data_IF_851945843236
#
_entry.id   IF_851945843236
#
_cell.length_a   1.000
_cell.length_b   1.000
_cell.length_c   1.000
_cell.angle_alpha   90.00
_cell.angle_beta   90.00
_cell.angle_gamma   90.00
#
_symmetry.space_group_name_H-M   'P 1'
#
loop_
_entity.id
_entity.type
_entity.pdbx_description
1 polymer ?
#
# COMPACT_ATOMS: atom_id res chain seq x y z
N UNK A 1 -10.23 -20.20 6.36
CA UNK A 1 -9.53 -20.15 5.10
C UNK A 1 -9.29 -18.60 5.20
N UNK A 2 -8.53 -18.04 4.95
CA UNK A 2 -7.85 -17.05 4.72
C UNK A 2 -8.64 -16.41 3.34
N UNK A 3 -9.84 -14.98 3.43
CA UNK A 3 -10.21 -14.46 1.87
C UNK A 3 -9.14 -14.43 1.28
N UNK A 4 -9.65 -14.89 0.22
CA UNK A 4 -8.76 -14.72 -1.16
C UNK A 4 -8.96 -13.05 -1.14
N UNK A 5 -7.30 -12.69 -0.81
CA UNK A 5 -6.65 -11.60 -1.55
C UNK A 5 -7.14 -11.27 -2.66
N UNK A 6 -7.87 -10.50 -3.70
CA UNK A 6 -7.57 -10.12 -5.45
C UNK A 6 -7.45 -8.76 -5.70
N UNK A 7 -6.86 -8.07 -6.22
CA UNK A 7 -6.35 -6.77 -6.69
C UNK A 7 -7.53 -7.12 -8.31
N UNK A 8 -7.84 -6.14 -8.45
CA UNK A 8 -9.23 -5.04 -9.78
C UNK A 8 -7.85 -5.09 -10.85
N UNK A 9 -7.71 -4.63 -12.05
CA UNK A 9 -6.43 -4.97 -12.46
C UNK A 9 -6.30 -3.51 -12.90
N UNK A 10 -6.94 -2.07 -12.39
CA UNK A 10 -5.41 -1.45 -12.45
C UNK A 10 -4.69 -0.76 -11.30
N UNK A 11 -5.36 -1.52 -9.67
CA UNK A 11 -4.50 -1.88 -8.61
C UNK A 11 -3.14 -2.96 -8.96
N UNK A 12 -3.81 -4.03 -9.74
CA UNK A 12 -2.25 -4.61 -10.57
C UNK A 12 -1.04 -4.03 -11.42
N UNK A 13 -1.98 -2.93 -12.21
CA UNK A 13 -1.34 -2.09 -12.97
C UNK A 13 -0.25 -1.29 -12.25
N UNK A 14 -1.28 -0.64 -10.81
CA UNK A 14 -0.32 0.43 -9.93
C UNK A 14 0.45 -0.29 -9.19
N UNK A 15 0.27 -1.70 -9.11
CA UNK A 15 1.72 -2.69 -8.07
C UNK A 15 2.77 -2.45 -9.09
N UNK A 16 2.50 -3.00 -10.25
CA UNK A 16 3.80 -3.21 -11.15
C UNK A 16 4.31 -2.22 -11.21
N UNK A 17 3.84 -0.63 -11.30
CA UNK A 17 4.24 0.64 -11.53
C UNK A 17 5.14 1.22 -10.24
N UNK A 18 4.74 0.38 -9.40
CA UNK A 18 5.40 0.62 -7.89
C UNK A 18 6.55 0.53 -7.48
N UNK A 19 7.70 1.29 -7.18
CA UNK A 19 9.01 0.89 -6.70
C UNK A 19 8.75 -0.35 -5.71
N UNK A 20 9.45 -1.50 -5.75
CA UNK A 20 9.60 -2.30 -5.10
C UNK A 20 9.53 -2.12 -3.24
N UNK A 21 10.13 -0.98 -2.84
CA UNK A 21 10.26 -0.80 -1.39
C UNK A 21 8.45 -0.47 -1.09
N UNK A 22 7.78 0.19 -1.97
CA UNK A 22 6.36 0.45 -1.51
C UNK A 22 5.30 -0.49 -1.89
N UNK A 23 5.83 -1.35 -2.66
CA UNK A 23 4.76 -2.54 -3.32
C UNK A 23 4.27 -3.77 -2.28
N UNK A 24 5.18 -4.19 -0.71
CA UNK A 24 4.73 -4.32 0.09
C UNK A 24 3.59 -3.49 1.21
N UNK A 25 4.13 -2.27 1.58
CA UNK A 25 3.01 -1.54 1.82
C UNK A 25 1.44 -1.35 1.16
N UNK A 26 1.88 -1.38 -0.35
CA UNK A 26 0.48 -0.87 -0.93
C UNK A 26 -0.23 -2.40 -0.93
N UNK A 27 0.24 -3.59 -0.70
CA UNK A 27 -0.41 -4.59 -0.62
C UNK A 27 -1.02 -5.00 0.87
N UNK A 28 -0.61 -4.47 1.65
CA UNK A 28 -0.61 -4.53 2.87
C UNK A 28 -1.90 -3.77 3.22
N UNK A 29 -1.78 -2.84 2.94
CA UNK A 29 -3.06 -1.71 2.66
C UNK A 29 -4.29 -2.63 2.01
N UNK A 30 -4.25 -2.37 0.46
CA UNK A 30 -5.27 -3.42 -0.40
C UNK A 30 -5.43 -4.65 0.46
N UNK A 31 -5.08 -5.16 1.71
CA UNK A 31 -5.10 -6.18 2.72
C UNK A 31 -6.13 -5.68 3.64
N UNK A 32 -6.64 -4.01 4.14
CA UNK A 32 -7.14 -3.75 4.62
C UNK A 32 -6.27 -3.56 5.81
N UNK A 33 -5.18 -4.31 5.99
CA UNK A 33 -4.14 -3.55 7.25
C UNK A 33 -3.56 -2.12 7.26
N UNK A 34 -3.65 -1.80 8.55
CA UNK A 34 -3.12 -0.43 8.42
C UNK A 34 -1.54 -1.03 8.31
N UNK A 35 -0.85 0.21 8.02
CA UNK A 35 1.02 -0.53 7.59
C UNK A 35 1.40 0.38 8.25
N UNK A 36 0.44 1.52 9.07
CA UNK A 36 1.80 2.36 10.55
C UNK A 36 1.77 1.12 11.58
N UNK A 37 1.13 0.05 11.85
CA UNK A 37 1.20 -0.78 12.37
C UNK A 37 2.46 -2.26 12.03
N UNK A 38 2.46 -2.75 10.44
CA UNK A 38 3.78 -3.24 10.23
C UNK A 38 4.90 -2.93 10.15
N UNK A 39 5.06 -1.62 10.00
CA UNK A 39 6.66 -1.20 9.86
C UNK A 39 6.42 0.07 11.10
N UNK A 40 8.27 0.28 11.30
CA UNK A 40 8.64 2.06 11.52
C UNK A 40 7.77 3.17 10.87
N UNK A 41 7.54 3.85 12.39
CA UNK A 41 6.98 5.10 11.87
C UNK A 41 7.74 5.60 10.99
N UNK A 42 8.83 5.72 11.04
CA UNK A 42 9.57 6.45 9.71
C UNK A 42 9.27 5.85 8.29
N UNK A 43 9.38 4.77 8.23
CA UNK A 43 9.15 3.82 6.88
C UNK A 43 7.70 4.42 6.41
N UNK A 44 6.79 4.56 7.68
CA UNK A 44 5.47 5.00 7.28
C UNK A 44 5.49 6.25 6.54
N UNK A 45 6.16 7.37 7.53
CA UNK A 45 5.85 8.55 7.07
C UNK A 45 6.44 8.60 5.82
N UNK A 46 7.40 8.00 5.62
CA UNK A 46 7.79 7.91 4.16
C UNK A 46 7.56 7.52 3.08
N UNK A 47 7.09 6.37 3.15
CA UNK A 47 6.11 5.82 2.38
C UNK A 47 4.12 5.98 1.86
N UNK A 48 3.79 6.74 2.61
CA UNK A 48 2.46 7.49 3.00
C UNK A 48 2.87 8.85 1.83
N UNK A 49 4.20 9.40 1.95
CA UNK A 49 4.57 11.21 1.82
C UNK A 49 5.12 10.04 0.11
N UNK A 50 5.65 9.33 -0.18
CA UNK A 50 5.84 8.95 -1.64
C UNK A 50 4.59 8.46 -2.17
N UNK A 51 3.87 7.39 -1.83
CA UNK A 51 2.56 7.03 -2.28
C UNK A 51 1.97 8.34 -2.80
N UNK A 52 1.22 9.17 -1.81
CA UNK A 52 0.40 10.42 -1.90
C UNK A 52 1.10 11.29 -3.08
N UNK A 53 2.32 11.47 -3.31
CA UNK A 53 3.04 12.58 -3.90
C UNK A 53 3.16 12.18 -5.33
N UNK A 54 3.63 11.04 -5.59
CA UNK A 54 3.75 10.11 -6.89
C UNK A 54 2.68 9.70 -7.35
N UNK A 55 2.18 8.73 -6.71
CA UNK A 55 0.73 7.93 -7.03
C UNK A 55 -0.52 8.43 -6.48
N UNK A 56 -0.71 9.19 -6.11
CA UNK A 56 -1.98 10.13 -5.39
C UNK A 56 -2.71 8.68 -4.84
N UNK A 57 -1.63 7.68 -4.05
CA UNK A 57 -2.41 6.92 -2.96
C UNK A 57 -2.50 7.27 -1.71
N UNK A 58 -3.62 7.84 -0.70
CA UNK A 58 -3.65 7.74 0.18
C UNK A 58 -3.75 6.67 1.21
N UNK A 59 -2.62 5.89 1.84
CA UNK A 59 -2.84 4.93 2.83
C UNK A 59 -3.07 4.56 3.73
N UNK A 60 -3.23 6.26 3.96
CA UNK A 60 -3.58 6.47 6.08
C UNK A 60 -5.31 6.09 6.67
N UNK A 61 -5.90 5.63 5.39
CA UNK A 61 -7.76 5.55 5.88
C UNK A 61 -7.91 4.03 4.81
N UNK A 62 -8.20 3.06 5.16
CA UNK A 62 -9.00 2.59 4.12
C UNK A 62 -10.38 2.23 4.93
N UNK A 63 -11.47 2.17 4.11
CA UNK A 63 -12.42 2.14 4.65
C UNK A 63 -12.84 0.74 4.37
#
# INVERSE_FOLDING_TARGET
MPSHFSMTKDEQLTFLRLPVKLRGTYVTWLMGYNPYFLMSRETYYRHKRELLSTFGIDISHRV
#
